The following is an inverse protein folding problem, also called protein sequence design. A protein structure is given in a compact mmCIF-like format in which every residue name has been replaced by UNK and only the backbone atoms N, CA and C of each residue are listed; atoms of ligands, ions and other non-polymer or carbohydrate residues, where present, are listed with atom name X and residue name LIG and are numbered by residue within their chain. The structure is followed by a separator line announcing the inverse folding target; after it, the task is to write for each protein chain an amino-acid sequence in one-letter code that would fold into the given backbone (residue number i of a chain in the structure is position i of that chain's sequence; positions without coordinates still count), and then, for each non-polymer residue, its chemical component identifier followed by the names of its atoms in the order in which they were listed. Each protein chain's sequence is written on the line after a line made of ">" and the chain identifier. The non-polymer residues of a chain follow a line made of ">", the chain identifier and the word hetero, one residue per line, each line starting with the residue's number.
data_IF_278877556699
#
_entry.id   IF_278877556699
#
_cell.length_a   1.000
_cell.length_b   1.000
_cell.length_c   1.000
_cell.angle_alpha   90.00
_cell.angle_beta   90.00
_cell.angle_gamma   90.00
#
_symmetry.space_group_name_H-M   'P 1'
#
loop_
_entity.id
_entity.type
_entity.pdbx_description
1 polymer ?
#
# COMPACT_ATOMS: atom_id res chain seq x y z
N UNK A 1 -5.00 -9.63 -49.19
CA UNK A 1 -5.15 -9.41 -47.68
C UNK A 1 -3.89 -10.23 -46.47
N UNK A 2 -3.21 -10.97 -47.65
CA UNK A 2 -2.18 -11.43 -46.44
C UNK A 2 -1.19 -9.98 -45.39
N UNK A 3 -0.79 -8.87 -46.89
CA UNK A 3 0.11 -8.11 -46.72
C UNK A 3 -0.58 -7.23 -45.09
N UNK A 4 -2.37 -6.46 -45.62
CA UNK A 4 -2.91 -6.20 -44.40
C UNK A 4 -2.67 -6.84 -43.03
N UNK A 5 -3.12 -8.38 -43.09
CA UNK A 5 -3.02 -9.10 -42.19
C UNK A 5 -1.74 -8.72 -40.64
N UNK A 6 -0.43 -9.05 -41.69
CA UNK A 6 1.53 -9.14 -41.48
C UNK A 6 1.48 -7.53 -41.31
N UNK A 7 0.77 -6.55 -41.95
CA UNK A 7 0.90 -5.10 -41.17
C UNK A 7 0.22 -4.96 -40.26
N UNK A 8 -1.32 -5.36 -40.10
CA UNK A 8 -1.69 -5.35 -38.88
C UNK A 8 -1.09 -5.69 -37.64
N UNK A 9 -0.33 -6.88 -37.56
CA UNK A 9 0.23 -7.90 -36.84
C UNK A 9 1.40 -6.91 -36.14
N UNK A 10 2.21 -6.29 -37.08
CA UNK A 10 3.49 -5.93 -36.84
C UNK A 10 3.29 -4.70 -36.28
N UNK A 11 2.27 -3.63 -36.67
CA UNK A 11 1.78 -2.49 -36.29
C UNK A 11 1.10 -2.75 -34.40
N UNK A 12 0.61 -3.88 -34.33
CA UNK A 12 -0.20 -4.53 -32.86
C UNK A 12 1.13 -5.00 -32.10
N UNK A 13 2.22 -5.41 -32.90
CA UNK A 13 3.41 -5.77 -32.12
C UNK A 13 4.28 -5.01 -31.97
N UNK A 14 4.11 -3.87 -32.69
CA UNK A 14 5.06 -2.66 -32.31
C UNK A 14 4.43 -2.11 -31.34
N UNK A 15 2.76 -1.76 -31.01
CA UNK A 15 2.51 -1.05 -30.11
C UNK A 15 2.26 -2.18 -28.89
N UNK A 16 2.33 -3.02 -29.35
CA UNK A 16 2.63 -3.75 -27.61
C UNK A 16 3.99 -3.32 -26.98
N UNK A 17 5.13 -3.97 -27.86
CA UNK A 17 6.59 -3.28 -27.59
C UNK A 17 6.34 -2.13 -27.37
N UNK A 18 5.97 -1.41 -27.65
CA UNK A 18 6.53 0.52 -27.47
C UNK A 18 5.36 0.95 -26.04
N UNK A 19 4.16 0.10 -25.82
CA UNK A 19 3.20 0.56 -24.92
C UNK A 19 3.12 -0.37 -23.71
N UNK A 20 3.40 -1.82 -24.01
CA UNK A 20 3.14 -3.24 -22.86
C UNK A 20 4.46 -3.52 -22.72
N UNK A 21 5.63 -3.57 -22.97
CA UNK A 21 6.99 -4.15 -22.18
C UNK A 21 7.00 -3.69 -20.83
N UNK A 22 6.45 -3.07 -19.77
CA UNK A 22 6.91 -2.71 -18.50
C UNK A 22 5.49 -3.26 -17.45
N UNK A 23 4.15 -3.48 -18.34
CA UNK A 23 2.83 -3.37 -17.73
C UNK A 23 3.12 -4.96 -16.79
N UNK A 24 4.06 -5.72 -16.93
CA UNK A 24 3.43 -7.13 -16.31
C UNK A 24 4.15 -7.16 -14.80
N UNK A 25 4.95 -6.11 -14.29
CA UNK A 25 5.04 -5.94 -13.66
C UNK A 25 5.06 -4.57 -12.46
N UNK A 26 4.59 -3.55 -13.77
CA UNK A 26 3.68 -2.95 -12.91
C UNK A 26 2.37 -2.84 -12.38
N UNK A 27 1.69 -4.03 -13.44
CA UNK A 27 0.49 -5.08 -12.81
C UNK A 27 0.70 -5.38 -11.58
N UNK A 28 1.79 -6.34 -11.32
CA UNK A 28 1.82 -7.32 -10.12
C UNK A 28 2.68 -6.16 -9.09
N UNK A 29 3.10 -5.46 -8.79
CA UNK A 29 3.31 -4.17 -7.73
C UNK A 29 1.91 -3.22 -7.62
N UNK A 30 1.28 -3.26 -8.79
CA UNK A 30 -0.37 -2.62 -8.57
C UNK A 30 -0.88 -3.51 -8.10
N UNK A 31 -1.12 -4.95 -8.52
CA UNK A 31 -1.87 -5.82 -7.91
C UNK A 31 -1.80 -5.72 -6.39
N UNK A 32 -0.22 -5.92 -5.84
CA UNK A 32 -0.36 -5.85 -4.27
C UNK A 32 -1.26 -4.72 -3.41
N UNK A 33 -0.63 -3.73 -3.76
CA UNK A 33 -1.09 -2.38 -3.30
C UNK A 33 -2.37 -2.54 -3.65
N UNK A 34 -3.05 -2.74 -4.64
CA UNK A 34 -4.62 -2.50 -4.72
C UNK A 34 -5.39 -3.78 -3.67
N UNK A 35 -4.46 -4.90 -3.58
CA UNK A 35 -5.57 -5.77 -2.66
C UNK A 35 -4.75 -5.37 -1.18
N UNK A 36 -3.68 -4.68 -0.54
CA UNK A 36 -3.87 -3.94 0.20
C UNK A 36 -4.42 -2.47 0.74
N UNK A 37 -4.50 -2.11 0.05
CA UNK A 37 -5.87 -0.96 -0.11
C UNK A 37 -7.38 -1.27 0.33
N UNK A 38 -7.68 -2.28 -0.55
CA UNK A 38 -9.03 -3.04 -0.87
C UNK A 38 -9.23 -3.82 0.51
N UNK A 39 -8.43 -4.32 1.32
CA UNK A 39 -8.19 -5.25 2.39
C UNK A 39 -8.44 -3.93 3.61
N UNK A 40 -7.66 -3.02 3.31
CA UNK A 40 -7.71 -1.58 4.70
C UNK A 40 -9.39 -1.36 4.58
N UNK A 41 -9.49 -0.82 3.66
CA UNK A 41 -11.34 -0.30 3.24
C UNK A 41 -12.10 -1.09 3.84
N UNK A 42 -12.20 -2.48 3.77
CA UNK A 42 -12.69 -3.28 3.78
C UNK A 42 -12.71 -3.50 5.73
N UNK A 43 -11.34 -3.72 6.02
CA UNK A 43 -11.62 -3.43 7.58
C UNK A 43 -12.26 -2.40 8.60
N UNK A 44 -11.87 -1.50 7.87
CA UNK A 44 -12.39 0.30 8.27
C UNK A 44 -14.05 -0.28 7.90
N UNK A 45 -14.49 -0.49 7.08
CA UNK A 45 -16.07 -0.93 7.01
C UNK A 45 -16.30 -1.72 7.89
N UNK A 46 -15.61 -3.30 8.62
CA UNK A 46 -16.33 -4.09 9.06
C UNK A 46 -16.10 -4.12 10.74
N UNK A 47 -15.20 -2.52 11.18
CA UNK A 47 -14.70 -2.34 12.24
C UNK A 47 -15.30 -0.95 12.54
N UNK A 48 -16.48 -0.59 12.37
CA UNK A 48 -16.77 0.62 12.39
C UNK A 48 -15.94 1.81 13.83
N UNK A 49 -15.65 2.88 13.45
CA UNK A 49 -14.83 3.76 14.23
C UNK A 49 -13.35 3.39 14.44
N UNK A 50 -13.32 2.28 13.76
CA UNK A 50 -11.57 2.21 13.92
C UNK A 50 -10.70 2.43 13.08
N UNK A 51 -9.33 2.64 13.04
CA UNK A 51 -8.22 3.36 11.74
C UNK A 51 -7.90 2.54 11.28
N UNK A 52 -7.25 2.87 9.75
CA UNK A 52 -6.23 1.55 9.03
C UNK A 52 -5.21 2.24 8.93
N UNK A 53 -4.00 2.39 9.42
CA UNK A 53 -2.80 2.52 8.67
C UNK A 53 -1.68 2.06 7.74
N UNK A 54 -1.47 2.71 6.73
CA UNK A 54 -1.14 1.68 5.53
C UNK A 54 0.26 2.18 5.04
N UNK A 55 0.77 0.69 4.76
CA UNK A 55 2.41 1.06 4.27
C UNK A 55 3.10 1.82 5.67
N UNK A 56 3.56 1.64 6.84
CA UNK A 56 3.78 2.40 7.92
C UNK A 56 5.14 1.40 7.78
N UNK A 57 6.48 2.45 7.51
CA UNK A 57 7.67 2.00 7.44
C UNK A 57 8.46 2.55 8.96
N UNK A 58 8.64 1.58 9.38
CA UNK A 58 9.46 1.99 11.16
C UNK A 58 10.98 1.27 10.82
N UNK A 59 11.78 2.28 11.52
CA UNK A 59 13.17 1.91 11.95
C UNK A 59 13.50 0.56 12.85
N UNK A 60 14.27 -0.34 11.97
CA UNK A 60 14.22 -1.60 13.04
C UNK A 60 15.32 -1.05 14.05
N UNK A 61 15.29 -1.28 15.30
CA UNK A 61 16.85 -1.23 16.51
C UNK A 61 17.81 -2.02 15.73
N UNK A 62 17.36 -2.92 15.45
CA UNK A 62 18.44 -4.17 15.35
C UNK A 62 19.11 -4.17 14.11
N UNK A 63 18.64 -3.79 13.28
CA UNK A 63 19.15 -3.40 11.65
C UNK A 63 18.97 -2.30 11.25
N UNK A 64 20.02 -1.82 10.80
CA UNK A 64 20.26 -0.08 9.84
C UNK A 64 19.47 -0.43 8.97
N UNK A 65 18.22 -1.04 8.23
CA UNK A 65 17.24 -0.81 7.73
C UNK A 65 15.77 -0.64 7.88
N UNK A 66 15.21 0.02 7.59
CA UNK A 66 13.45 0.34 7.95
C UNK A 66 12.86 -1.28 7.19
N UNK A 67 11.75 -1.63 8.14
CA UNK A 67 11.15 -2.34 8.08
C UNK A 67 9.33 -1.89 8.00
N UNK A 68 8.76 -2.81 6.92
CA UNK A 68 7.47 -2.11 5.90
C UNK A 68 6.32 -2.91 7.06
N UNK A 69 5.28 -2.34 7.32
CA UNK A 69 4.23 -2.95 7.66
C UNK A 69 3.05 -2.72 6.85
N UNK A 70 2.69 -3.13 6.36
CA UNK A 70 1.35 -3.31 5.59
C UNK A 70 0.22 -2.57 6.01
N UNK A 71 -0.65 -2.92 7.24
CA UNK A 71 -1.37 -2.29 7.34
C UNK A 71 -1.14 -2.39 9.40
N UNK A 72 -1.81 -1.39 10.02
CA UNK A 72 -2.14 -1.39 11.17
C UNK A 72 -3.51 -1.43 11.30
N UNK A 73 -4.35 -1.66 11.83
CA UNK A 73 -5.96 -1.53 12.59
C UNK A 73 -5.82 -1.02 13.83
N UNK A 74 -5.99 0.06 14.38
CA UNK A 74 -6.46 0.27 15.65
C UNK A 74 -8.08 0.67 15.96
N UNK A 75 -8.45 -0.24 16.71
CA UNK A 75 -9.56 -0.14 17.51
C UNK A 75 -9.55 0.36 18.75
N UNK A 76 -10.92 0.85 19.67
CA UNK A 76 -10.63 0.99 21.15
C UNK A 76 -10.12 -0.10 21.90
N UNK A 77 -9.89 -1.50 21.76
CA UNK A 77 -9.73 -2.19 22.36
C UNK A 77 -8.09 -3.38 21.62
N UNK A 78 -8.22 -3.15 20.89
CA UNK A 78 -6.72 -3.60 21.03
C UNK A 78 -6.03 -2.86 19.33
N UNK A 79 -5.05 -3.25 19.22
CA UNK A 79 -4.02 -2.42 17.42
C UNK A 79 -3.67 -4.00 16.83
N UNK A 80 -4.25 -4.54 15.48
CA UNK A 80 -3.64 -5.29 14.97
C UNK A 80 -2.63 -5.08 13.85
N UNK A 81 -1.41 -5.98 13.74
CA UNK A 81 -0.50 -5.67 12.52
C UNK A 81 -0.73 -6.93 11.48
N UNK A 82 -0.98 -6.37 10.54
CA UNK A 82 -1.71 -7.19 9.34
C UNK A 82 -0.97 -7.01 8.36
N UNK A 83 0.08 -8.23 7.68
CA UNK A 83 0.53 -8.67 6.43
C UNK A 83 -0.46 -9.11 5.29
N UNK A 84 -0.72 -8.52 4.08
CA UNK A 84 -1.64 -8.89 3.49
C UNK A 84 -0.14 -9.83 2.17
N UNK A 85 -1.13 -10.73 2.25
CA UNK A 85 -0.35 -12.09 1.11
C UNK A 85 -1.63 -12.12 -0.04
N UNK A 86 -1.08 -11.39 -1.42
CA UNK A 86 -2.02 -11.67 -2.46
C UNK A 86 -1.52 -12.92 -3.45
N UNK A 87 -1.57 -13.93 -2.75
CA UNK A 87 -0.99 -15.09 -3.59
C UNK A 87 -1.98 -15.84 -4.02
N UNK A 88 -1.73 -16.66 -4.76
CA UNK A 88 -2.73 -17.37 -5.95
C UNK A 88 -1.84 -18.78 -6.05
N UNK A 89 -2.96 -19.27 -6.49
CA UNK A 89 -2.69 -21.08 -7.04
C UNK A 89 -3.08 -21.56 -5.56
N UNK A 90 -2.38 -22.87 -5.41
CA UNK A 90 -2.41 -23.78 -4.39
C UNK A 90 -1.24 -23.33 -3.46
N UNK A 91 -1.74 -23.35 -1.94
CA UNK A 91 -0.97 -23.38 -1.14
C UNK A 91 -0.30 -23.69 0.18
N UNK A 92 0.64 -24.26 0.35
CA UNK A 92 0.94 -25.08 1.58
C UNK A 92 1.85 -24.73 2.67
N UNK A 93 1.26 -24.88 3.81
CA UNK A 93 2.97 -24.84 4.86
C UNK A 93 4.11 -26.37 4.65
N UNK A 94 5.30 -25.54 4.82
CA UNK A 94 6.01 -26.45 4.91
C UNK A 94 6.43 -26.66 6.53
N UNK A 95 7.21 -27.58 6.53
CA UNK A 95 7.73 -27.72 8.06
C UNK A 95 8.38 -26.33 8.70
N UNK A 96 8.89 -25.62 8.06
CA UNK A 96 9.68 -24.27 8.63
C UNK A 96 8.60 -23.37 9.20
N UNK A 97 6.96 -23.75 8.26
CA UNK A 97 6.44 -22.84 8.33
C UNK A 97 6.45 -21.68 7.07
N UNK A 98 7.49 -21.84 5.88
CA UNK A 98 7.02 -21.15 4.91
C UNK A 98 6.18 -21.37 4.21
N UNK A 99 5.55 -20.93 3.03
CA UNK A 99 4.85 -21.36 2.14
C UNK A 99 4.98 -21.44 0.97
N UNK A 100 4.92 -22.26 0.49
CA UNK A 100 4.73 -22.97 -1.24
C UNK A 100 3.95 -22.94 -1.90
N UNK A 101 3.70 -21.89 -2.95
CA UNK A 101 2.96 -21.35 -3.95
C UNK A 101 3.05 -22.46 -5.22
N UNK A 102 2.28 -23.16 -5.42
CA UNK A 102 1.94 -23.62 -6.74
C UNK A 102 1.07 -23.12 -8.09
N UNK A 103 1.49 -22.21 -8.57
CA UNK A 103 0.08 -21.28 -9.68
C UNK A 103 0.32 -21.74 -10.38
N UNK A 104 -0.56 -21.62 -11.52
CA UNK A 104 -1.15 -21.96 -13.08
C UNK A 104 -0.05 -22.31 -13.67
N UNK A 105 1.41 -21.52 -13.94
CA UNK A 105 2.39 -21.86 -14.71
C UNK A 105 3.40 -22.74 -14.37
N UNK A 106 2.91 -23.56 -13.39
CA UNK A 106 4.05 -24.33 -12.13
C UNK A 106 5.72 -23.97 -12.06
N UNK A 107 5.43 -22.43 -11.78
CA UNK A 107 6.57 -21.88 -11.24
C UNK A 107 5.97 -21.68 -9.49
N UNK A 108 6.90 -23.02 -8.82
CA UNK A 108 6.88 -22.15 -7.65
C UNK A 108 7.62 -21.60 -6.45
N UNK A 109 6.77 -20.54 -5.81
CA UNK A 109 7.29 -19.69 -5.48
C UNK A 109 6.89 -20.03 -3.85
N UNK A 110 8.41 -19.62 -2.70
CA UNK A 110 8.56 -19.80 -1.79
C UNK A 110 8.66 -18.89 -1.00
N UNK A 111 7.65 -18.39 -0.10
CA UNK A 111 7.14 -17.38 0.65
C UNK A 111 7.94 -17.70 2.51
N UNK A 112 9.07 -17.00 2.61
CA UNK A 112 9.81 -17.16 4.14
C UNK A 112 8.38 -16.93 4.99
N UNK A 113 8.61 -17.84 5.99
CA UNK A 113 7.08 -18.02 6.90
C UNK A 113 6.43 -16.54 7.02
N UNK A 114 5.35 -16.30 6.37
CA UNK A 114 4.66 -15.24 6.82
C UNK A 114 4.17 -14.50 8.29
N UNK A 115 3.94 -15.84 8.94
CA UNK A 115 3.01 -15.32 10.25
C UNK A 115 4.73 -15.13 11.49
N UNK A 116 5.76 -16.24 11.15
CA UNK A 116 6.90 -15.80 11.93
C UNK A 116 7.60 -13.97 11.45
N UNK A 117 7.26 -13.99 9.97
CA UNK A 117 7.82 -12.44 9.81
C UNK A 117 6.95 -11.13 10.79
N UNK A 118 5.67 -11.65 10.50
CA UNK A 118 4.60 -10.49 10.73
C UNK A 118 4.64 -10.85 12.57
N UNK A 119 4.91 -12.08 13.07
CA UNK A 119 5.00 -11.38 14.64
C UNK A 119 6.11 -10.51 15.21
N UNK A 120 7.29 -10.58 14.38
CA UNK A 120 8.31 -9.39 14.73
C UNK A 120 8.09 -8.71 14.61
N UNK A 121 7.87 -8.54 13.59
CA UNK A 121 7.20 -7.09 13.07
C UNK A 121 6.30 -6.47 14.31
N UNK A 122 5.49 -6.73 14.81
CA UNK A 122 4.97 -6.90 16.55
C UNK A 122 5.64 -5.90 17.06
N UNK A 123 6.90 -6.87 17.75
CA UNK A 123 7.57 -6.08 18.50
C UNK A 123 8.62 -5.41 18.10
N UNK A 124 8.77 -4.90 16.66
CA UNK A 124 9.44 -3.97 16.69
C UNK A 124 8.40 -2.62 16.63
N UNK A 125 6.92 -3.01 16.28
CA UNK A 125 6.08 -1.87 16.74
C UNK A 125 5.84 -1.29 17.68
N UNK A 126 5.66 -2.34 18.47
CA UNK A 126 5.76 -2.15 20.08
C UNK A 126 6.94 -0.93 20.13
N UNK A 127 7.96 -1.36 20.49
CA UNK A 127 9.89 -0.78 20.78
C UNK A 127 9.27 0.75 19.79
N UNK A 128 9.47 0.58 18.74
CA UNK A 128 8.81 2.18 18.17
C UNK A 128 7.95 3.25 18.50
N UNK A 129 6.50 2.27 19.72
CA UNK A 129 5.52 3.10 20.08
C UNK A 129 5.74 3.46 21.43
N UNK A 130 7.04 2.88 22.18
CA UNK A 130 7.37 2.70 23.10
C UNK A 130 8.29 4.08 23.52
N UNK A 131 9.13 3.87 22.34
CA UNK A 131 10.30 5.55 22.48
C UNK A 131 9.73 6.60 21.78
N UNK A 132 8.26 6.11 21.39
CA UNK A 132 7.30 7.61 21.16
C UNK A 132 6.63 7.82 22.52
N UNK A 133 6.94 7.31 23.64
CA UNK A 133 5.77 7.74 24.71
C UNK A 133 4.43 7.10 24.45
N UNK A 134 4.29 6.02 23.54
CA UNK A 134 3.25 5.06 23.93
C UNK A 134 3.50 3.68 24.39
N UNK A 135 3.66 2.99 26.00
CA UNK A 135 3.36 2.34 26.37
C UNK A 135 2.34 1.32 26.31
N UNK A 136 2.46 0.45 25.68
CA UNK A 136 0.85 -0.35 25.17
C UNK A 136 0.90 -1.42 26.35
N UNK A 137 -0.48 -1.80 26.48
CA UNK A 137 -1.05 -2.45 27.59
C UNK A 137 -0.51 -3.62 26.84
N UNK A 138 0.12 -4.81 28.31
CA UNK A 138 0.16 -6.36 27.58
C UNK A 138 -0.82 -7.03 26.67
N UNK A 139 -0.29 -7.51 25.70
CA UNK A 139 -1.25 -8.25 24.82
C UNK A 139 -2.46 -7.39 23.99
N UNK A 140 -1.97 -5.78 24.01
CA UNK A 140 -3.10 -5.16 23.20
C UNK A 140 -2.72 -4.87 21.67
N UNK A 141 -1.14 -5.46 21.53
CA UNK A 141 -0.82 -5.38 20.06
C UNK A 141 -1.04 -6.82 19.68
N UNK A 142 -1.96 -7.54 18.78
CA UNK A 142 -1.58 -8.73 18.05
C UNK A 142 -1.16 -8.48 16.48
N UNK A 143 -1.36 -9.56 15.95
CA UNK A 143 -1.09 -9.85 14.19
C UNK A 143 -2.04 -10.77 13.60
N UNK A 144 -1.67 -10.68 12.21
CA UNK A 144 -2.62 -11.49 11.32
C UNK A 144 -2.04 -11.50 10.30
N UNK A 145 -2.06 -12.30 9.26
CA UNK A 145 -1.80 -12.40 7.50
C UNK A 145 -2.84 -12.44 6.98
N UNK A 146 -3.31 -12.09 6.01
CA UNK A 146 -4.75 -12.14 5.09
C UNK A 146 -4.21 -12.48 3.76
N UNK A 147 -5.12 -13.30 3.20
CA UNK A 147 -4.95 -13.97 2.02
C UNK A 147 -6.27 -13.86 1.05
N UNK A 148 -6.34 -12.25 0.81
CA UNK A 148 -7.20 -11.30 0.35
C UNK A 148 -8.02 -11.81 -1.41
N UNK A 149 -6.71 -12.91 -1.70
CA UNK A 149 -6.63 -13.55 -3.46
C UNK A 149 -7.90 -14.27 -3.75
N UNK A 150 -8.87 -14.22 -4.06
CA UNK A 150 -10.24 -15.30 -4.74
C UNK A 150 -9.47 -16.70 -5.13
N UNK A 151 -8.06 -17.01 -5.77
CA UNK A 151 -7.73 -17.73 -6.30
C UNK A 151 -6.67 -18.62 -5.37
N UNK A 152 -6.67 -17.99 -3.84
CA UNK A 152 -5.80 -18.67 -2.75
C UNK A 152 -6.31 -20.23 -2.85
N UNK A 153 -6.11 -21.17 -2.84
CA UNK A 153 -6.56 -22.40 -2.50
C UNK A 153 -5.58 -22.82 -1.49
N UNK A 154 -6.17 -23.25 0.01
CA UNK A 154 -5.29 -24.49 0.71
C UNK A 154 -4.93 -25.90 0.58
N UNK A 155 -4.26 -26.41 0.34
CA UNK A 155 -3.92 -28.19 0.11
C UNK A 155 -4.47 -28.02 1.33
N UNK A 156 -4.32 -28.20 2.68
CA UNK A 156 -4.88 -28.89 3.43
C UNK A 156 -5.75 -27.31 4.17
N UNK A 157 -6.71 -27.53 4.85
CA UNK A 157 -7.96 -26.71 5.48
C UNK A 157 -7.18 -26.37 6.97
N UNK A 158 -6.42 -27.42 7.25
CA UNK A 158 -5.57 -27.27 9.05
C UNK A 158 -4.75 -27.12 8.67
N UNK A 159 -3.29 -26.69 7.53
CA UNK A 159 -2.45 -26.70 7.57
C UNK A 159 -2.16 -25.32 7.78
N UNK A 160 -2.52 -23.73 8.39
CA UNK A 160 -2.66 -22.91 8.27
C UNK A 160 -2.84 -22.24 10.09
N UNK A 161 -2.04 -22.00 10.60
CA UNK A 161 -2.52 -21.53 12.07
C UNK A 161 -3.32 -20.43 12.26
N UNK A 162 -3.88 -19.76 13.41
CA UNK A 162 -5.05 -18.95 13.45
C UNK A 162 -5.26 -17.56 13.37
N UNK A 163 -3.50 -17.16 12.97
CA UNK A 163 -3.13 -16.02 12.92
C UNK A 163 -3.26 -15.73 11.35
N UNK A 164 -3.68 -16.65 10.74
CA UNK A 164 -3.71 -16.61 8.86
C UNK A 164 -5.47 -16.48 8.43
N UNK A 165 -5.97 -15.80 7.81
CA UNK A 165 -7.19 -15.64 7.43
C UNK A 165 -6.87 -15.87 5.91
N UNK A 166 -7.60 -17.00 5.42
CA UNK A 166 -7.45 -17.41 4.04
C UNK A 166 -8.87 -16.51 3.46
N UNK A 167 -9.19 -16.52 2.36
CA UNK A 167 -9.77 -15.60 1.46
C UNK A 167 -11.25 -16.68 1.69
N UNK A 168 -11.57 -17.76 2.04
CA UNK A 168 -13.18 -18.11 2.33
C UNK A 168 -13.53 -17.42 3.65
N UNK A 169 -12.09 -17.65 4.76
CA UNK A 169 -12.53 -16.77 5.62
C UNK A 169 -12.91 -15.50 6.12
N UNK A 170 -11.90 -14.47 4.86
CA UNK A 170 -12.07 -13.45 5.11
C UNK A 170 -13.50 -12.79 4.36
N UNK A 171 -14.01 -13.42 3.32
CA UNK A 171 -15.27 -13.33 2.48
C UNK A 171 -16.15 -13.07 3.71
N UNK A 172 -16.01 -14.02 4.43
CA UNK A 172 -17.56 -14.85 5.20
C UNK A 172 -17.17 -13.53 6.62
N UNK A 173 -16.21 -12.73 6.82
CA UNK A 173 -16.67 -12.02 7.99
C UNK A 173 -17.44 -10.57 7.50
N UNK A 174 -18.64 -10.64 7.95
CA UNK A 174 -19.73 -9.54 7.98
C UNK A 174 -19.68 -8.59 8.87
N UNK A 175 -20.34 -7.09 7.90
CA UNK A 175 -19.97 -6.14 9.47
C UNK A 175 -21.93 -6.02 10.30
N UNK A 176 -21.50 -6.04 11.94
CA UNK A 176 -22.11 -6.15 12.16
C UNK A 176 -22.69 -7.43 13.13
N UNK A 177 -22.18 -8.49 12.71
CA UNK A 177 -21.99 -9.50 13.25
C UNK A 177 -22.27 -9.21 14.80
N UNK A 178 -22.74 -9.14 15.66
CA UNK A 178 -22.21 -9.28 17.08
C UNK A 178 -22.57 -11.11 17.51
N UNK A 179 -21.36 -11.58 17.04
CA UNK A 179 -21.00 -12.85 17.50
C UNK A 179 -19.66 -13.23 18.07
N UNK A 180 -19.73 -12.92 19.18
CA UNK A 180 -18.56 -13.28 20.53
C UNK A 180 -18.02 -14.22 19.82
N UNK A 181 -17.99 -15.01 18.68
CA UNK A 181 -16.95 -15.89 18.17
C UNK A 181 -16.40 -16.09 16.76
N UNK A 182 -17.18 -15.11 16.21
CA UNK A 182 -16.62 -14.42 14.45
C UNK A 182 -15.80 -13.20 14.08
N UNK A 183 -15.85 -12.39 15.03
CA UNK A 183 -14.55 -11.48 15.11
C UNK A 183 -13.09 -12.11 15.58
N UNK A 184 -12.58 -11.81 14.79
CA UNK A 184 -10.73 -12.47 14.99
C UNK A 184 -10.47 -11.18 16.11
N UNK A 185 -10.88 -10.23 15.86
CA UNK A 185 -10.73 -9.02 16.60
C UNK A 185 -10.93 -8.99 18.17
N UNK A 186 -10.66 -9.01 18.81
CA UNK A 186 -10.96 -8.56 20.41
C UNK A 186 -12.42 -7.58 19.98
N UNK A 187 -13.38 -8.04 20.35
CA UNK A 187 -14.66 -6.95 20.22
C UNK A 187 -15.68 -7.59 21.18
N UNK A 188 -16.45 -6.95 21.67
CA UNK A 188 -17.41 -6.98 22.47
C UNK A 188 -18.24 -6.29 23.68
N UNK A 189 -18.25 -5.09 23.81
CA UNK A 189 -19.29 -4.78 24.90
C UNK A 189 -19.06 -3.16 25.04
N UNK A 190 -20.15 -2.47 24.84
CA UNK A 190 -20.54 -0.87 25.28
C UNK A 190 -20.73 -0.83 26.45
N UNK A 191 -19.91 -0.73 27.25
CA UNK A 191 -19.57 -0.48 28.37
C UNK A 191 -18.32 0.65 28.55
N UNK A 192 -19.36 1.95 29.32
CA UNK A 192 -18.43 3.20 29.21
C UNK A 192 -17.43 3.21 29.29
N UNK A 193 -16.90 4.31 27.69
CA UNK A 193 -15.63 5.02 27.57
C UNK A 193 -15.25 5.59 28.57
N UNK A 194 -13.97 4.61 28.89
CA UNK A 194 -13.30 5.36 30.00
C UNK A 194 -12.73 6.31 29.56
N UNK A 195 -12.37 7.46 29.77
CA UNK A 195 -11.68 8.74 29.82
C UNK A 195 -10.16 8.40 29.26
N UNK A 196 -9.32 7.61 30.21
CA UNK A 196 -8.10 7.11 29.93
C UNK A 196 -8.15 6.18 28.92
N UNK A 197 -8.85 5.71 28.41
CA UNK A 197 -8.83 4.59 27.23
C UNK A 197 -8.74 5.19 25.79
N UNK A 198 -9.91 6.76 25.93
CA UNK A 198 -9.96 7.60 24.83
C UNK A 198 -8.53 8.34 24.67
N UNK A 199 -8.16 8.91 25.98
CA UNK A 199 -6.93 9.69 25.67
C UNK A 199 -5.21 8.80 25.10
N UNK A 200 -5.04 7.48 25.72
CA UNK A 200 -4.48 6.61 25.02
C UNK A 200 -4.80 6.14 23.57
N UNK A 201 -5.88 5.80 23.01
CA UNK A 201 -6.19 5.80 21.53
C UNK A 201 -5.46 7.15 20.74
N UNK A 202 -6.09 8.28 20.92
CA UNK A 202 -5.38 9.26 20.66
C UNK A 202 -4.21 9.24 20.70
N UNK A 203 -2.92 9.21 21.65
CA UNK A 203 -1.97 9.36 21.97
C UNK A 203 -1.18 8.55 20.04
N UNK A 204 -1.90 7.14 20.59
CA UNK A 204 -1.97 6.06 19.45
C UNK A 204 -1.91 6.58 17.93
N UNK A 205 -2.65 6.57 17.98
CA UNK A 205 -3.68 7.19 16.39
C UNK A 205 -2.98 8.48 16.40
N UNK A 206 -2.19 9.25 16.77
CA UNK A 206 -1.24 10.34 16.66
C UNK A 206 0.36 9.97 16.47
N UNK A 207 0.67 9.05 17.17
CA UNK A 207 1.85 8.06 16.76
C UNK A 207 2.01 7.66 15.18
N UNK A 208 1.02 7.04 15.30
CA UNK A 208 0.93 6.19 13.98
C UNK A 208 0.46 7.30 12.80
N UNK A 209 -0.19 8.49 12.64
CA UNK A 209 -0.78 9.31 11.74
C UNK A 209 0.75 10.06 11.42
N UNK A 210 1.78 10.02 12.17
CA UNK A 210 2.98 10.94 12.03
C UNK A 210 4.15 9.57 11.44
N UNK A 211 3.86 8.50 11.62
CA UNK A 211 4.96 7.54 11.38
C UNK A 211 5.44 7.79 9.82
N UNK A 212 6.70 7.16 9.80
CA UNK A 212 7.20 7.32 8.80
C UNK A 212 6.44 6.42 7.43
N UNK A 213 5.92 6.46 6.09
CA UNK A 213 5.29 5.32 5.50
C UNK A 213 6.05 5.11 3.93
N UNK A 214 5.63 4.35 3.20
CA UNK A 214 6.28 4.29 1.87
C UNK A 214 5.48 5.89 1.08
N UNK A 215 6.09 6.27 -0.13
CA UNK A 215 5.35 6.76 -0.96
C UNK A 215 4.27 5.97 -1.45
N UNK A 216 3.40 6.74 -1.72
CA UNK A 216 2.43 6.65 -2.45
C UNK A 216 2.33 7.11 -3.93
N UNK A 217 1.94 6.21 -5.26
CA UNK A 217 1.48 6.90 -6.15
C UNK A 217 0.65 6.21 -6.55
N UNK A 218 -0.75 7.00 -6.87
CA UNK A 218 -1.91 6.60 -6.82
C UNK A 218 -2.22 7.09 -8.70
N UNK A 219 -2.63 5.94 -9.41
CA UNK A 219 -2.68 5.88 -10.95
C UNK A 219 -4.71 6.03 -11.17
N UNK A 220 -4.26 6.50 -12.88
CA UNK A 220 -6.00 6.35 -12.78
C UNK A 220 -6.16 4.37 -13.43
N UNK A 221 -7.36 4.28 -12.94
CA UNK A 221 -8.36 2.93 -12.86
C UNK A 221 -8.29 3.28 -11.78
N UNK A 222 -8.23 3.35 -10.48
CA UNK A 222 -7.77 3.01 -8.75
C UNK A 222 -7.02 2.12 -8.77
N UNK A 223 -5.55 2.29 -9.16
CA UNK A 223 -4.26 1.89 -9.24
C UNK A 223 -3.66 2.50 -8.31
N UNK A 224 -2.67 1.68 -7.58
CA UNK A 224 -1.44 2.16 -6.22
C UNK A 224 -0.27 1.88 -6.53
N UNK A 225 0.57 2.51 -6.27
CA UNK A 225 2.14 1.64 -6.20
C UNK A 225 2.42 2.13 -4.65
N UNK A 226 2.99 1.67 -3.83
CA UNK A 226 3.96 1.75 -2.82
C UNK A 226 5.34 1.73 -3.11
N UNK A 227 6.11 2.59 -2.79
CA UNK A 227 7.48 2.51 -2.65
C UNK A 227 8.22 3.56 -2.76
N UNK A 228 9.26 4.17 -3.16
CA UNK A 228 10.40 5.70 -3.36
C UNK A 228 10.25 6.26 -4.72
N UNK A 229 9.73 7.55 -4.37
CA UNK A 229 10.07 8.52 -5.47
C UNK A 229 11.02 8.71 -5.64
N UNK A 230 11.35 8.70 -7.10
CA UNK A 230 12.93 9.10 -7.12
C UNK A 230 13.65 10.51 -7.98
N UNK A 231 12.40 10.65 -8.89
CA UNK A 231 12.64 12.18 -9.59
C UNK A 231 11.39 11.89 -10.85
N UNK A 232 11.66 12.83 -11.69
CA UNK A 232 10.50 13.37 -12.41
C UNK A 232 11.90 13.67 -14.21
N UNK A 233 11.18 12.82 -14.85
CA UNK A 233 11.86 12.57 -16.44
C UNK A 233 11.13 13.13 -17.44
N UNK A 234 11.75 14.14 -18.58
CA UNK A 234 10.78 14.79 -19.60
C UNK A 234 11.96 15.70 -19.87
N UNK A 235 11.25 17.00 -20.64
CA UNK A 235 12.34 17.69 -21.51
C UNK A 235 12.51 18.39 -20.21
N UNK A 236 13.65 19.93 -20.70
CA UNK A 236 14.46 20.15 -20.15
C UNK A 236 13.41 21.63 -19.09
N UNK A 237 12.32 21.80 -20.00
CA UNK A 237 11.31 23.05 -19.70
C UNK A 237 10.64 22.58 -18.67
N UNK A 238 10.19 21.13 -18.28
CA UNK A 238 9.40 20.20 -17.70
C UNK A 238 10.22 20.44 -16.28
N UNK A 239 11.41 19.84 -16.03
CA UNK A 239 12.60 19.12 -15.38
C UNK A 239 12.57 20.55 -14.51
N UNK A 240 12.61 21.70 -15.16
CA UNK A 240 13.03 23.25 -14.36
C UNK A 240 11.87 23.76 -13.76
N UNK A 241 10.58 23.81 -14.43
CA UNK A 241 9.30 24.08 -13.84
C UNK A 241 8.99 23.06 -12.36
N UNK A 242 9.67 21.35 -12.40
CA UNK A 242 9.11 20.27 -11.56
C UNK A 242 10.22 20.91 -10.20
N UNK A 243 11.49 21.35 -10.82
CA UNK A 243 12.43 21.09 -9.56
C UNK A 243 12.19 21.76 -8.36
N UNK A 244 11.12 22.52 -8.10
CA UNK A 244 10.31 22.80 -6.42
C UNK A 244 10.05 21.73 -6.05
N UNK A 245 9.61 21.05 -6.72
CA UNK A 245 8.53 19.18 -6.05
C UNK A 245 9.84 18.42 -5.46
N UNK A 246 10.40 18.65 -4.25
CA UNK A 246 11.20 17.25 -3.62
C UNK A 246 10.45 16.92 -2.85
N UNK A 247 11.18 15.35 -2.34
CA UNK A 247 10.45 14.87 -1.10
C UNK A 247 10.28 15.15 0.02
N UNK A 248 11.17 15.91 0.33
CA UNK A 248 12.02 16.86 1.09
C UNK A 248 11.11 18.06 1.64
N UNK A 249 10.11 18.95 0.28
CA UNK A 249 9.37 19.98 0.82
C UNK A 249 8.44 19.80 0.23
N UNK A 250 7.44 18.77 -0.53
CA UNK A 250 6.51 18.53 -0.92
C UNK A 250 5.43 17.73 -0.02
N UNK A 251 4.57 17.28 0.26
CA UNK A 251 3.71 16.14 1.28
C UNK A 251 3.01 15.75 -0.15
N UNK A 252 2.16 16.04 -0.63
CA UNK A 252 1.27 15.39 -1.36
C UNK A 252 0.98 16.57 -2.96
N UNK A 253 1.18 15.69 -4.09
CA UNK A 253 0.94 16.65 -5.77
C UNK A 253 -0.47 15.80 -6.16
N UNK A 254 -1.35 16.18 -6.90
CA UNK A 254 -2.35 15.64 -7.48
C UNK A 254 -2.26 16.31 -8.97
N UNK A 255 -2.55 15.58 -10.05
CA UNK A 255 -2.64 15.96 -11.33
C UNK A 255 -3.77 16.15 -12.03
N UNK A 256 -4.23 17.38 -13.09
CA UNK A 256 -5.39 17.56 -13.31
C UNK A 256 -4.62 17.30 -14.60
N UNK A 257 -5.68 17.01 -15.69
CA UNK A 257 -5.61 17.12 -16.99
C UNK A 257 -6.53 18.68 -17.91
N UNK A 258 -5.26 19.00 -18.46
CA UNK A 258 -6.06 20.24 -18.88
C UNK A 258 -5.38 20.01 -20.32
N UNK A 259 -6.99 19.91 -21.00
CA UNK A 259 -7.60 19.50 -22.57
C UNK A 259 -7.11 20.97 -23.27
N UNK A 260 -5.93 21.03 -23.85
CA UNK A 260 -6.12 22.17 -24.66
C UNK A 260 -6.41 21.37 -26.39
N UNK A 261 -7.41 22.17 -26.39
CA UNK A 261 -8.08 21.83 -28.26
C UNK A 261 -7.28 22.54 -29.49
N UNK A 262 -6.69 21.46 -29.88
CA UNK A 262 -5.06 22.11 -31.16
C UNK A 262 -4.69 21.50 -31.22
N UNK A 263 -3.51 21.97 -32.66
CA UNK A 263 -2.25 21.44 -32.28
C UNK A 263 -1.06 21.41 -31.26
N UNK A 264 -1.12 21.34 -30.31
CA UNK A 264 -0.49 22.03 -29.52
C UNK A 264 -0.30 20.42 -28.66
N UNK A 265 1.06 20.72 -27.68
CA UNK A 265 1.02 19.52 -26.69
C UNK A 265 -0.10 19.52 -25.28
N UNK A 266 -0.29 18.02 -25.52
CA UNK A 266 -1.00 18.19 -24.19
C UNK A 266 -0.60 18.05 -23.02
N UNK A 267 -1.24 19.54 -22.04
CA UNK A 267 -0.47 19.64 -20.65
C UNK A 267 -1.42 18.74 -19.78
N UNK A 268 -0.82 19.09 -18.36
CA UNK A 268 -1.85 18.53 -17.10
C UNK A 268 -0.92 19.30 -16.22
N UNK A 269 -2.27 20.00 -14.96
CA UNK A 269 -1.91 20.50 -14.16
C UNK A 269 -1.51 19.75 -13.11
N UNK A 270 -0.44 20.50 -11.82
CA UNK A 270 0.24 19.74 -10.83
C UNK A 270 0.10 20.77 -9.79
N UNK A 271 -1.07 20.52 -9.35
CA UNK A 271 -1.20 20.67 -7.60
C UNK A 271 -0.42 20.11 -6.71
N UNK A 272 0.14 21.10 -6.11
CA UNK A 272 1.22 20.42 -4.79
C UNK A 272 1.11 21.46 -3.92
N UNK A 273 1.15 20.77 -2.96
CA UNK A 273 1.08 20.93 -1.32
C UNK A 273 2.33 20.89 -0.33
N UNK A 274 3.24 22.26 0.24
CA UNK A 274 3.97 22.44 0.98
C UNK A 274 4.41 21.04 2.28
N UNK A 275 5.55 20.75 2.77
CA UNK A 275 5.15 20.66 3.75
C UNK A 275 5.44 21.48 5.09
N UNK A 276 4.61 21.06 5.66
CA UNK A 276 4.55 22.28 7.17
C UNK A 276 5.43 21.73 8.22
N UNK A 277 6.13 22.43 8.45
CA UNK A 277 7.05 22.00 9.62
C UNK A 277 7.07 22.31 10.72
N UNK A 278 5.95 23.96 10.79
CA UNK A 278 6.01 24.55 12.17
C UNK A 278 4.54 24.25 12.53
N UNK A 279 3.85 23.57 11.99
CA UNK A 279 2.41 23.37 12.82
C UNK A 279 1.38 24.33 12.88
N UNK A 280 1.82 25.60 11.87
CA UNK A 280 1.21 27.19 12.29
C UNK A 280 -0.20 26.92 10.85
N UNK A 281 -0.80 25.86 10.74
CA UNK A 281 -2.02 25.40 10.07
C UNK A 281 -2.31 26.17 8.80
N UNK A 282 -1.71 26.62 8.11
CA UNK A 282 -1.95 27.11 6.27
C UNK A 282 -0.77 25.92 5.83
N UNK A 283 -1.62 24.75 5.00
CA UNK A 283 -0.67 24.17 3.59
C UNK A 283 -0.83 25.41 2.65
N UNK A 284 0.03 25.56 2.04
CA UNK A 284 0.73 26.34 1.08
C UNK A 284 0.46 25.38 0.23
N UNK A 285 -0.76 25.63 -1.14
CA UNK A 285 -1.00 25.10 -2.07
C UNK A 285 -0.21 25.67 -3.48
N UNK A 286 0.93 25.29 -4.22
CA UNK A 286 0.97 25.99 -5.67
C UNK A 286 0.84 24.99 -6.89
N UNK A 287 0.89 25.67 -8.17
CA UNK A 287 0.37 24.56 -9.11
C UNK A 287 1.81 25.13 -10.31
N UNK A 288 1.71 23.94 -11.24
CA UNK A 288 2.62 24.29 -11.97
C UNK A 288 2.32 23.75 -13.80
N UNK A 289 2.11 23.35 -14.44
CA UNK A 289 1.62 23.08 -15.61
C UNK A 289 2.88 22.47 -16.71
N UNK A 290 2.44 21.37 -16.83
CA UNK A 290 3.80 20.37 -17.93
C UNK A 290 3.29 19.42 -18.33
N UNK A 291 4.07 19.32 -19.46
CA UNK A 291 3.92 17.90 -20.90
C UNK A 291 2.94 16.58 -19.98
N UNK A 292 1.94 16.47 -20.77
CA UNK A 292 1.56 14.96 -20.40
C UNK A 292 2.02 13.70 -20.42
N UNK A 293 3.10 13.75 -21.22
CA UNK A 293 4.62 13.37 -21.25
C UNK A 293 5.50 12.99 -20.48
N UNK A 294 5.43 13.99 -19.34
CA UNK A 294 6.70 13.93 -18.84
C UNK A 294 6.07 12.53 -17.80
N UNK A 295 7.22 11.96 -17.08
CA UNK A 295 7.66 10.66 -16.53
C UNK A 295 7.27 11.08 -14.85
N UNK A 296 7.30 10.21 -14.13
CA UNK A 296 7.74 10.07 -12.69
C UNK A 296 8.70 8.46 -12.54
N UNK A 297 9.65 8.86 -12.06
CA UNK A 297 10.37 7.70 -11.92
C UNK A 297 10.25 7.61 -10.32
N UNK A 298 9.91 5.78 -10.36
CA UNK A 298 8.98 5.49 -8.79
C UNK A 298 10.02 3.76 -8.42
N UNK A 299 10.94 3.87 -7.72
CA UNK A 299 10.85 2.11 -7.13
C UNK A 299 9.95 1.68 -6.43
N UNK A 300 9.07 0.28 -7.17
CA UNK A 300 8.13 -0.28 -6.13
C UNK A 300 8.88 -1.07 -4.80
N UNK A 301 8.25 -1.14 -3.66
CA UNK A 301 8.85 -1.48 -2.48
C UNK A 301 8.95 -2.77 -2.41
N UNK A 302 8.33 -3.45 -3.84
CA UNK A 302 8.87 -5.30 -3.94
C UNK A 302 9.54 -5.44 -5.16
N UNK A 303 10.43 -3.93 -5.66
CA UNK A 303 11.34 -4.41 -6.71
C UNK A 303 12.55 -3.47 -6.68
N UNK A 304 13.50 -4.23 -7.34
CA UNK A 304 15.25 -3.70 -7.09
C UNK A 304 15.27 -2.43 -8.66
N UNK A 305 13.88 -2.82 -9.52
CA UNK A 305 13.99 -1.82 -10.25
C UNK A 305 13.23 -0.35 -10.82
N UNK A 306 13.35 0.63 -10.86
CA UNK A 306 12.39 1.37 -10.88
C UNK A 306 11.85 1.59 -12.79
N UNK A 307 10.35 2.07 -12.10
CA UNK A 307 9.44 2.09 -12.93
C UNK A 307 8.82 3.55 -13.83
N UNK A 308 8.91 3.66 -14.96
CA UNK A 308 8.36 4.58 -15.11
C UNK A 308 6.83 5.41 -15.45
N UNK A 309 6.32 5.93 -14.95
CA UNK A 309 4.77 6.43 -15.05
C UNK A 309 4.56 7.61 -15.74
N UNK A 310 3.33 7.90 -16.78
CA UNK A 310 3.33 8.97 -17.66
C UNK A 310 2.80 9.70 -16.26
N UNK A 311 2.99 10.89 -16.17
CA UNK A 311 2.50 12.05 -15.60
C UNK A 311 0.90 12.40 -15.60
N UNK A 312 0.61 11.73 -17.29
CA UNK A 312 -0.53 11.75 -17.41
C UNK A 312 -1.81 10.93 -16.80
N UNK A 313 -1.18 9.63 -16.94
CA UNK A 313 -1.92 8.77 -16.02
C UNK A 313 -1.75 8.54 -14.23
N UNK A 314 -0.73 9.21 -13.71
CA UNK A 314 -1.17 9.88 -12.13
C UNK A 314 -1.99 10.44 -11.49
N UNK A 315 -2.71 10.20 -10.86
CA UNK A 315 -3.98 10.80 -9.94
C UNK A 315 -3.49 11.81 -9.20
N UNK A 316 -2.68 10.91 -8.29
CA UNK A 316 -1.96 11.94 -6.85
C UNK A 316 -0.93 10.72 -6.87
N UNK A 317 0.34 11.97 -5.61
CA UNK A 317 1.35 11.06 -5.01
C UNK A 317 1.42 11.96 -3.74
N UNK A 318 1.64 10.90 -3.18
CA UNK A 318 1.99 11.22 -1.78
C UNK A 318 3.38 10.94 -0.63
N UNK A 319 4.10 11.99 -0.58
CA UNK A 319 5.60 12.19 -0.74
C UNK A 319 5.56 12.15 1.23
N UNK A 320 6.07 10.78 1.58
CA UNK A 320 7.06 10.29 2.90
C UNK A 320 7.98 11.26 3.24
N UNK A 321 8.29 11.55 4.74
CA UNK A 321 9.51 12.52 4.83
C UNK A 321 10.47 11.63 5.18
#
# INVERSE_FOLDING_TARGET
>A
MLVAVIGGLVLYLLFKYFFYEDDTLLDLDSFHANALFAVAKRLEKLYHGSKVYVGIQIPDPDSASRRNIDLVLVTDHEAVVISVKNVSGFVSCDNDGNWVCTGKHHKTEQIPNPVAETKKLVSILEEYLEQRGVALPDGFLSFKVICPNPNFRAIRSDSFPPEVITYDQWTQLKPGQKNLASGWIKSVLHGGKDKMQESFCEKLNSVLSTAPISDRLELKGNRYVLGEFLEFKGKQEDLQALRTIKRSKVSRLSVQKISMLGFAHSTVQVLYTLRDYRAEGSSQREEVTVRSSTLVLFQPQNSDKPCKYKLSSVVSLLLSA
#
